data_IF_641671144066
#
_entry.id   IF_641671144066
#
_cell.length_a   1.000
_cell.length_b   1.000
_cell.length_c   1.000
_cell.angle_alpha   90.00
_cell.angle_beta   90.00
_cell.angle_gamma   90.00
#
_symmetry.space_group_name_H-M   'P 1'
#
loop_
_entity.id
_entity.type
_entity.pdbx_description
1 polymer ?
#
# COMPACT_ATOMS: atom_id res chain seq x y z
N UNK A 1 -0.77 -32.40 10.62
CA UNK A 1 -0.73 -30.74 11.35
C UNK A 1 -0.37 -31.16 12.76
N UNK A 2 0.65 -30.86 14.01
CA UNK A 2 1.33 -30.63 14.72
C UNK A 2 1.11 -29.11 15.41
N UNK A 3 0.74 -28.87 16.80
CA UNK A 3 0.67 -27.69 17.15
C UNK A 3 2.22 -26.78 16.95
N UNK A 4 3.37 -27.22 16.95
CA UNK A 4 4.51 -26.64 16.78
C UNK A 4 4.82 -26.58 15.09
N UNK A 5 4.04 -27.21 14.23
CA UNK A 5 4.28 -26.18 12.79
C UNK A 5 3.42 -25.29 12.23
N UNK A 6 1.92 -25.52 13.38
CA UNK A 6 1.38 -24.21 13.35
C UNK A 6 1.45 -23.12 14.11
N UNK A 7 2.68 -23.09 14.97
CA UNK A 7 2.69 -22.22 15.71
C UNK A 7 4.06 -21.24 15.08
N UNK A 8 4.93 -22.38 14.28
CA UNK A 8 6.15 -21.96 13.49
C UNK A 8 5.41 -20.89 12.35
N UNK A 9 4.55 -21.42 11.62
CA UNK A 9 4.03 -20.97 10.60
C UNK A 9 3.23 -19.45 10.94
N UNK A 10 2.42 -19.62 12.12
CA UNK A 10 1.91 -18.02 12.71
C UNK A 10 3.08 -17.17 12.83
N UNK A 11 4.02 -17.64 13.23
CA UNK A 11 5.03 -16.69 14.13
C UNK A 11 5.69 -16.02 12.62
N UNK A 12 6.26 -17.15 11.66
CA UNK A 12 6.85 -16.70 10.44
C UNK A 12 5.67 -15.70 8.96
N UNK A 13 4.50 -16.01 9.51
CA UNK A 13 3.70 -15.27 8.58
C UNK A 13 3.42 -13.99 9.58
N UNK A 14 3.73 -13.39 10.56
CA UNK A 14 3.44 -12.13 11.14
C UNK A 14 4.54 -11.83 11.33
N UNK A 15 5.81 -11.97 11.67
CA UNK A 15 7.06 -11.59 11.03
C UNK A 15 7.19 -10.98 9.83
N UNK A 16 6.20 -11.87 8.52
CA UNK A 16 6.55 -11.31 7.28
C UNK A 16 5.97 -9.91 7.09
N UNK A 17 4.51 -10.32 7.48
CA UNK A 17 3.73 -9.24 7.62
C UNK A 17 3.93 -8.12 8.04
N UNK A 18 4.73 -7.86 9.20
CA UNK A 18 5.37 -6.88 10.29
C UNK A 18 6.51 -6.07 9.31
N UNK A 19 7.07 -6.67 8.40
CA UNK A 19 8.23 -6.41 7.84
C UNK A 19 7.75 -5.87 6.52
N UNK A 20 7.10 -5.93 5.82
CA UNK A 20 6.73 -5.05 4.72
C UNK A 20 5.77 -3.90 5.09
N UNK A 21 5.18 -3.94 6.65
CA UNK A 21 4.62 -2.80 7.18
C UNK A 21 5.86 -1.64 7.21
N UNK A 22 6.79 -1.92 7.85
CA UNK A 22 7.99 -1.00 8.23
C UNK A 22 8.40 -1.02 7.15
N UNK A 23 8.78 -1.46 5.83
CA UNK A 23 9.44 -1.28 5.19
C UNK A 23 8.80 -0.24 4.15
N UNK A 24 7.75 -0.11 3.98
CA UNK A 24 6.43 0.70 3.54
C UNK A 24 6.87 1.87 4.40
N UNK A 25 6.60 2.03 5.58
CA UNK A 25 6.82 3.26 6.47
C UNK A 25 8.53 3.97 6.02
N UNK A 26 9.21 3.08 5.65
CA UNK A 26 10.86 3.65 5.35
C UNK A 26 10.70 4.25 4.37
N UNK A 27 10.08 3.44 3.47
CA UNK A 27 9.66 3.96 2.00
C UNK A 27 9.20 5.63 1.87
N UNK A 28 7.88 5.86 3.11
CA UNK A 28 7.25 7.04 2.97
C UNK A 28 7.94 7.86 3.23
N UNK A 29 8.90 7.61 4.64
CA UNK A 29 10.11 8.47 5.22
C UNK A 29 11.02 8.92 4.21
N UNK A 30 11.51 8.00 3.51
CA UNK A 30 12.81 8.06 2.43
C UNK A 30 11.88 9.61 1.36
N UNK A 31 10.84 9.05 0.71
CA UNK A 31 10.00 9.79 -0.43
C UNK A 31 10.24 11.43 -0.02
N UNK A 32 9.49 11.21 1.77
CA UNK A 32 9.60 12.77 2.35
C UNK A 32 10.26 13.35 2.83
N UNK A 33 11.73 12.94 2.60
CA UNK A 33 13.12 12.81 3.39
C UNK A 33 13.02 13.34 4.80
N UNK A 34 11.96 12.24 5.78
CA UNK A 34 12.06 12.16 7.12
C UNK A 34 12.78 11.53 7.53
N UNK A 35 13.63 12.10 8.91
CA UNK A 35 14.65 10.98 8.96
C UNK A 35 13.98 10.34 10.66
N UNK A 36 14.40 9.13 11.14
CA UNK A 36 13.71 8.29 12.67
C UNK A 36 13.56 9.75 13.27
N UNK A 37 14.47 10.75 13.27
CA UNK A 37 14.46 11.78 14.63
C UNK A 37 13.12 12.78 14.74
N UNK A 38 13.10 13.20 13.27
CA UNK A 38 12.07 14.07 13.08
C UNK A 38 10.31 13.14 13.42
N UNK A 39 10.40 11.72 13.01
CA UNK A 39 9.66 11.43 13.40
C UNK A 39 9.47 11.15 14.99
N UNK A 40 10.28 10.39 15.91
CA UNK A 40 10.33 10.41 16.98
C UNK A 40 9.88 11.78 17.62
N UNK A 41 10.41 12.92 16.83
CA UNK A 41 9.56 14.01 17.46
C UNK A 41 7.86 14.57 17.03
N UNK A 42 7.23 14.19 16.11
CA UNK A 42 6.15 14.36 15.66
C UNK A 42 5.27 13.54 16.17
N UNK A 43 5.44 12.02 16.31
CA UNK A 43 4.90 10.99 17.58
C UNK A 43 5.01 10.68 19.04
N UNK A 44 5.76 11.33 19.81
CA UNK A 44 6.30 11.22 20.90
C UNK A 44 7.02 10.16 21.57
N UNK A 45 7.39 8.91 20.09
CA UNK A 45 8.29 7.64 20.51
C UNK A 45 9.59 8.10 20.42
N UNK A 46 9.84 7.31 21.69
CA UNK A 46 11.40 7.41 22.22
C UNK A 46 12.28 7.30 20.78
N UNK A 47 13.12 8.07 20.77
CA UNK A 47 14.10 7.92 19.74
C UNK A 47 14.93 6.15 19.68
N UNK A 48 15.33 5.88 21.01
CA UNK A 48 16.19 4.61 21.28
C UNK A 48 14.82 3.35 20.22
N UNK A 49 13.36 3.66 20.91
CA UNK A 49 12.73 2.75 20.32
C UNK A 49 11.95 2.52 18.97
N UNK A 50 12.23 3.86 18.56
CA UNK A 50 12.06 4.23 17.29
C UNK A 50 12.97 3.15 16.07
N UNK A 51 14.22 3.63 16.49
CA UNK A 51 15.05 2.91 15.81
C UNK A 51 15.17 1.62 15.64
N UNK A 52 14.42 0.79 17.20
CA UNK A 52 14.42 -0.40 16.83
C UNK A 52 13.60 -0.91 16.16
N UNK A 53 12.15 -0.12 16.34
CA UNK A 53 11.00 -0.61 15.60
C UNK A 53 11.16 -0.41 14.02
N UNK A 54 11.54 0.59 13.47
CA UNK A 54 11.93 0.93 12.22
C UNK A 54 13.54 0.75 11.72
N UNK A 55 13.84 -0.03 12.28
CA UNK A 55 15.78 -0.47 11.70
C UNK A 55 15.31 -1.17 10.19
N UNK A 56 16.58 -0.66 9.77
CA UNK A 56 16.39 -0.99 8.71
C UNK A 56 16.99 -2.48 8.18
N UNK A 57 17.53 -3.19 8.69
CA UNK A 57 17.78 -4.87 8.52
C UNK A 57 16.98 -5.25 9.08
N UNK A 58 15.79 -6.21 8.68
CA UNK A 58 14.56 -7.36 9.54
C UNK A 58 15.02 -7.94 11.02
N UNK A 59 15.89 -8.15 10.80
CA UNK A 59 16.49 -9.30 12.09
C UNK A 59 16.77 -8.35 13.23
N UNK A 60 17.11 -7.14 12.99
CA UNK A 60 17.21 -6.18 14.23
C UNK A 60 16.61 -5.66 14.46
N UNK A 61 15.23 -5.91 13.89
CA UNK A 61 13.43 -5.10 14.67
C UNK A 61 13.38 -5.29 15.67
N UNK A 62 12.37 -4.69 16.36
CA UNK A 62 11.66 -5.00 17.89
C UNK A 62 10.50 -5.41 17.21
N UNK A 63 9.64 -5.87 17.79
CA UNK A 63 7.79 -5.97 17.64
C UNK A 63 7.85 -4.54 17.96
N UNK A 64 6.98 -3.79 16.68
CA UNK A 64 6.41 -2.72 17.08
C UNK A 64 4.69 -2.81 17.81
N UNK A 65 4.32 -1.85 18.51
CA UNK A 65 3.14 -1.92 19.23
C UNK A 65 1.58 -1.81 18.29
N UNK A 66 0.70 -1.93 18.11
CA UNK A 66 -0.45 -1.24 17.42
C UNK A 66 -0.48 -0.02 17.55
N UNK A 67 -0.59 0.42 18.47
CA UNK A 67 -1.16 1.96 18.89
C UNK A 67 0.82 2.87 18.62
N UNK A 68 1.51 2.44 18.73
CA UNK A 68 2.82 3.04 18.31
C UNK A 68 2.93 3.05 16.18
N UNK A 69 2.43 1.99 16.12
CA UNK A 69 1.95 1.81 14.40
C UNK A 69 0.72 2.96 14.04
N UNK A 70 -0.45 2.94 14.64
CA UNK A 70 -0.93 3.49 14.14
C UNK A 70 -0.55 5.24 14.35
N UNK A 71 0.03 5.37 15.37
CA UNK A 71 0.45 6.75 15.44
C UNK A 71 1.37 7.47 14.51
N UNK A 72 2.56 6.63 14.18
CA UNK A 72 3.27 6.65 13.45
C UNK A 72 2.70 6.94 11.62
N UNK A 73 1.41 6.28 11.42
CA UNK A 73 0.72 5.93 10.16
C UNK A 73 -0.11 7.42 9.98
N UNK A 74 -0.56 8.07 11.44
CA UNK A 74 -1.37 9.61 11.52
C UNK A 74 -0.08 10.46 10.73
N UNK A 75 0.33 10.35 11.90
CA UNK A 75 1.50 11.56 11.61
C UNK A 75 2.19 11.35 9.84
N UNK A 76 2.47 10.25 9.52
CA UNK A 76 2.99 10.25 8.34
C UNK A 76 1.65 10.45 7.52
N UNK A 77 0.48 10.59 7.81
CA UNK A 77 -0.54 10.99 6.36
C UNK A 77 -0.77 10.04 5.96
N UNK A 78 -0.06 8.35 6.28
CA UNK A 78 -0.39 7.36 5.86
C UNK A 78 -1.65 6.45 5.95
N UNK A 79 -3.04 6.25 4.96
CA UNK A 79 -4.03 5.62 5.04
C UNK A 79 -3.38 4.09 5.44
N UNK A 80 -4.89 3.20 6.43
CA UNK A 80 -4.47 2.04 6.14
C UNK A 80 -4.64 1.23 5.39
N UNK A 81 -5.31 1.33 4.33
CA UNK A 81 -5.93 0.84 3.24
C UNK A 81 -4.23 0.82 2.38
N UNK A 82 -3.27 2.38 2.44
CA UNK A 82 -2.11 2.17 1.47
C UNK A 82 -1.24 1.19 1.99
N UNK A 83 -1.45 1.12 3.57
CA UNK A 83 -0.24 0.07 4.11
C UNK A 83 -0.95 -1.09 4.02
N UNK A 84 -1.71 -1.69 3.48
CA UNK A 84 -2.38 -3.28 3.60
C UNK A 84 -2.02 -3.90 2.32
N UNK A 85 -2.59 -2.71 0.93
CA UNK A 85 -1.95 -2.70 -0.46
C UNK A 85 -0.08 -2.62 -0.65
N UNK A 86 0.18 -1.79 0.12
CA UNK A 86 1.80 -1.95 0.28
C UNK A 86 2.60 -3.08 1.10
N UNK A 87 1.95 -3.64 1.57
CA UNK A 87 2.68 -5.24 2.62
C UNK A 87 2.12 -6.10 1.35
N UNK A 88 1.02 -6.36 0.40
CA UNK A 88 0.51 -7.04 -0.22
C UNK A 88 1.52 -6.87 -1.47
N UNK A 89 1.42 -6.13 -2.05
CA UNK A 89 2.73 -5.46 -2.83
C UNK A 89 4.04 -5.95 -2.95
N UNK A 90 4.69 -5.88 -1.39
CA UNK A 90 6.07 -6.20 -1.22
C UNK A 90 6.38 -7.63 -1.18
N UNK A 91 5.42 -8.09 -0.70
CA UNK A 91 5.36 -9.63 -0.15
C UNK A 91 5.00 -10.10 -1.59
N UNK A 92 4.42 -10.22 -2.35
CA UNK A 92 4.16 -10.68 -3.92
C UNK A 92 5.24 -10.07 -5.07
N UNK A 93 5.65 -9.49 -4.98
CA UNK A 93 6.96 -8.54 -5.99
C UNK A 93 8.19 -8.04 -5.17
N UNK A 94 9.01 -8.72 -4.57
CA UNK A 94 10.17 -8.74 -4.10
C UNK A 94 11.14 -7.60 -4.62
N UNK A 95 11.32 -7.48 -5.95
CA UNK A 95 12.13 -6.86 -7.18
C UNK A 95 11.30 -5.51 -7.01
N UNK A 96 10.49 -5.03 -6.85
CA UNK A 96 9.70 -3.95 -7.18
C UNK A 96 10.30 -2.65 -6.19
N UNK A 97 10.85 -1.57 -6.96
CA UNK A 97 11.39 -0.38 -6.07
C UNK A 97 10.31 0.33 -4.85
N UNK A 98 11.40 0.95 -4.07
CA UNK A 98 10.63 1.21 -2.86
C UNK A 98 9.82 2.66 -3.31
N UNK A 99 10.54 3.30 -4.36
CA UNK A 99 9.77 4.61 -4.80
C UNK A 99 8.54 3.93 -5.82
N UNK A 100 8.47 3.33 -6.59
CA UNK A 100 7.62 2.26 -7.41
C UNK A 100 6.43 1.95 -6.22
N UNK A 101 6.96 1.54 -5.42
CA UNK A 101 5.67 0.91 -4.59
C UNK A 101 4.85 2.12 -4.00
N UNK A 102 5.42 2.89 -3.53
CA UNK A 102 5.61 4.53 -2.71
C UNK A 102 4.24 5.21 -3.73
N UNK A 103 4.50 5.27 -4.92
CA UNK A 103 3.44 5.51 -5.63
C UNK A 103 2.36 4.85 -6.43
N UNK A 104 2.38 4.14 -6.93
CA UNK A 104 1.67 2.56 -7.20
C UNK A 104 0.22 3.12 -6.07
N UNK A 105 0.89 2.28 -4.65
CA UNK A 105 0.40 2.63 -3.10
C UNK A 105 -0.63 3.80 -3.42
N UNK A 106 -0.40 4.88 -3.19
CA UNK A 106 -0.71 5.71 -3.31
C UNK A 106 -1.95 6.31 -4.32
N UNK A 107 -1.53 5.88 -5.63
CA UNK A 107 -2.49 6.03 -6.48
C UNK A 107 -3.37 4.93 -6.47
N UNK A 108 -3.15 3.60 -5.82
CA UNK A 108 -4.42 3.02 -5.86
C UNK A 108 -5.05 3.36 -4.63
N UNK A 109 -4.99 3.80 -3.48
CA UNK A 109 -5.29 4.12 -2.24
C UNK A 109 -6.51 5.45 -2.95
N UNK A 110 -5.84 6.23 -3.77
CA UNK A 110 -6.86 7.39 -4.23
C UNK A 110 -7.79 6.61 -5.45
N UNK A 111 -7.44 5.86 -5.93
CA UNK A 111 -8.49 4.80 -6.57
C UNK A 111 -9.75 4.51 -6.17
N UNK A 112 -9.01 3.91 -4.88
CA UNK A 112 -10.31 3.32 -4.26
C UNK A 112 -11.04 4.05 -3.23
N UNK A 113 -10.32 5.40 -2.79
CA UNK A 113 -11.50 6.12 -2.23
C UNK A 113 -12.31 6.85 -2.90
N UNK A 114 -13.98 6.16 -2.43
CA UNK A 114 -15.04 6.73 -2.96
C UNK A 114 -15.31 5.59 -3.74
N UNK A 115 -14.54 4.63 -4.25
CA UNK A 115 -15.04 3.73 -5.29
C UNK A 115 -15.76 2.21 -4.41
N UNK A 116 -16.17 2.22 -3.58
CA UNK A 116 -17.03 1.30 -2.66
C UNK A 116 -18.54 2.11 -2.68
N UNK A 117 -18.68 3.42 -2.67
CA UNK A 117 -19.39 4.18 -2.22
C UNK A 117 -20.14 4.33 -3.82
N UNK A 118 -19.42 4.51 -4.85
CA UNK A 118 -19.84 4.49 -6.32
C UNK A 118 -20.46 3.25 -6.65
N UNK A 119 -20.29 2.36 -6.54
CA UNK A 119 -20.21 1.15 -6.40
C UNK A 119 -21.39 0.47 -6.15
N UNK A 120 -21.64 0.53 -4.38
CA UNK A 120 -23.13 0.56 -4.04
C UNK A 120 -24.10 1.17 -4.38
N UNK A 121 -23.94 2.73 -4.89
CA UNK A 121 -24.28 3.43 -5.25
C UNK A 121 -25.24 2.68 -6.86
N UNK A 122 -24.33 2.49 -7.65
CA UNK A 122 -24.59 1.87 -8.98
C UNK A 122 -25.42 0.50 -9.05
N UNK A 123 -25.24 -0.64 -7.48
CA UNK A 123 -26.22 -1.46 -7.63
C UNK A 123 -27.90 -1.10 -6.93
N UNK A 124 -27.71 -0.09 -6.32
CA UNK A 124 -29.68 0.92 -6.12
C UNK A 124 -29.78 1.27 -7.21
N UNK A 125 -29.25 2.11 -8.55
CA UNK A 125 -30.05 2.54 -9.36
C UNK A 125 -29.79 1.52 -10.89
N UNK A 126 -29.04 0.24 -10.71
CA UNK A 126 -29.54 -0.30 -11.94
C UNK A 126 -30.65 -1.36 -11.29
N UNK A 127 -31.89 -0.71 -12.40
CA UNK A 127 -32.92 -1.71 -12.15
C UNK A 127 -32.59 -3.25 -12.86
N UNK A 128 -33.65 -4.41 -11.65
CA UNK A 128 -32.84 -5.36 -12.01
C UNK A 128 -31.92 -5.91 -11.03
N UNK A 129 -30.60 -5.47 -11.10
CA UNK A 129 -29.30 -5.76 -10.34
C UNK A 129 -30.00 -5.84 -8.24
N UNK A 130 -29.69 -7.12 -7.52
CA UNK A 130 -29.84 -6.82 -6.49
C UNK A 130 -28.97 -7.14 -5.88
N UNK A 131 -29.11 -6.44 -4.36
CA UNK A 131 -27.61 -7.01 -3.48
C UNK A 131 -26.74 -8.39 -3.59
N UNK A 132 -27.84 -9.20 -3.82
CA UNK A 132 -27.16 -10.92 -3.84
C UNK A 132 -26.78 -11.16 -5.58
N UNK A 133 -26.57 -10.39 -6.17
CA UNK A 133 -25.83 -10.60 -7.75
C UNK A 133 -24.45 -9.59 -7.37
N UNK A 134 -24.22 -9.51 -6.85
CA UNK A 134 -23.06 -8.84 -6.28
C UNK A 134 -22.14 -10.15 -5.55
N UNK A 135 -21.26 -10.67 -6.52
CA UNK A 135 -20.36 -11.98 -6.09
C UNK A 135 -19.12 -11.67 -5.99
N UNK A 136 -18.02 -12.11 -4.60
CA UNK A 136 -16.65 -11.86 -4.97
C UNK A 136 -15.93 -12.41 -6.62
N UNK A 137 -16.77 -12.68 -6.67
CA UNK A 137 -16.25 -13.42 -8.43
C UNK A 137 -15.77 -12.31 -9.66
N UNK A 138 -17.05 -11.03 -8.83
CA UNK A 138 -17.22 -9.90 -10.23
C UNK A 138 -15.55 -9.03 -10.49
N UNK A 139 -15.29 -9.21 -8.99
CA UNK A 139 -14.10 -8.99 -8.79
C UNK A 139 -12.84 -8.93 -9.79
N UNK A 140 -12.58 -10.28 -10.04
CA UNK A 140 -11.74 -10.52 -11.13
C UNK A 140 -11.77 -10.12 -12.31
N UNK A 141 -13.11 -10.28 -12.59
CA UNK A 141 -13.32 -9.09 -14.16
C UNK A 141 -13.09 -7.92 -14.13
N UNK A 142 -13.51 -7.27 -12.91
CA UNK A 142 -13.39 -5.93 -12.95
C UNK A 142 -11.96 -5.50 -12.48
N UNK A 143 -11.28 -6.27 -12.03
CA UNK A 143 -9.54 -5.68 -12.06
C UNK A 143 -9.19 -6.00 -13.19
N UNK A 144 -9.68 -6.61 -14.10
CA UNK A 144 -8.96 -7.08 -15.52
C UNK A 144 -9.45 -5.82 -16.41
N UNK A 145 -10.57 -5.21 -16.21
CA UNK A 145 -10.82 -3.98 -16.93
C UNK A 145 -10.02 -2.32 -17.15
N UNK A 146 -10.29 -3.06 -14.97
CA UNK A 146 -9.09 -1.56 -14.99
C UNK A 146 -7.70 -1.79 -15.45
N UNK A 147 -7.21 -2.86 -15.07
CA UNK A 147 -6.15 -2.95 -15.43
C UNK A 147 -5.52 -2.39 -17.01
N UNK A 148 -6.87 -3.18 -17.76
CA UNK A 148 -6.92 -2.39 -19.21
C UNK A 148 -7.25 -1.46 -19.84
N UNK A 149 -7.84 -0.31 -18.86
CA UNK A 149 -8.17 0.77 -19.11
C UNK A 149 -6.63 1.20 -18.65
N UNK A 150 -5.87 1.25 -17.53
CA UNK A 150 -5.05 2.17 -17.17
C UNK A 150 -4.19 1.88 -18.06
N UNK A 151 -3.59 0.66 -18.84
CA UNK A 151 -2.87 0.18 -19.68
C UNK A 151 -2.57 1.33 -20.81
N UNK A 152 -3.93 1.45 -21.35
CA UNK A 152 -4.61 2.05 -22.14
C UNK A 152 -3.94 3.65 -22.06
N UNK A 153 -4.67 3.94 -21.13
CA UNK A 153 -4.01 5.46 -20.64
C UNK A 153 -3.13 5.86 -20.31
N UNK A 154 -1.53 4.85 -19.90
CA UNK A 154 -0.22 5.49 -19.47
C UNK A 154 0.34 5.24 -20.60
N UNK A 155 0.14 4.39 -22.19
CA UNK A 155 0.58 4.44 -23.28
C UNK A 155 0.19 5.29 -23.70
N UNK A 156 -1.23 6.00 -24.14
CA UNK A 156 -1.30 7.48 -24.95
C UNK A 156 -0.35 8.50 -24.19
N UNK A 157 -0.05 8.40 -22.65
CA UNK A 157 0.46 9.39 -21.81
C UNK A 157 2.18 9.26 -22.40
N UNK A 158 2.22 8.10 -22.66
CA UNK A 158 3.99 7.93 -22.63
C UNK A 158 4.27 8.64 -24.43
N UNK A 159 2.94 8.07 -25.15
CA UNK A 159 3.42 8.47 -26.74
C UNK A 159 3.18 9.98 -27.05
N UNK A 160 2.33 11.06 -26.06
CA UNK A 160 1.96 12.22 -26.03
C UNK A 160 3.16 12.95 -25.51
N UNK A 161 4.40 12.12 -24.74
CA UNK A 161 5.42 12.85 -24.06
C UNK A 161 6.68 12.50 -24.80
N UNK A 162 6.39 11.45 -25.72
CA UNK A 162 7.62 11.53 -26.68
C UNK A 162 7.55 12.23 -27.45
N UNK A 163 5.81 12.45 -28.05
CA UNK A 163 5.57 13.49 -28.96
C UNK A 163 6.25 14.47 -28.40
N UNK A 164 6.42 15.37 -27.23
CA UNK A 164 6.67 16.38 -27.14
C UNK A 164 8.17 16.77 -26.47
N UNK A 165 9.12 15.62 -26.23
CA UNK A 165 10.56 15.19 -26.86
C UNK A 165 11.10 15.55 -27.52
N UNK A 166 10.14 15.01 -28.44
CA UNK A 166 10.55 15.33 -30.26
C UNK A 166 10.43 16.50 -30.86
N UNK A 167 8.95 16.93 -30.23
CA UNK A 167 8.87 18.32 -30.61
C UNK A 167 8.78 19.63 -29.76
N UNK A 168 9.84 19.89 -29.10
CA UNK A 168 10.05 20.96 -27.96
C UNK A 168 8.86 22.31 -27.79
N UNK A 169 8.37 22.36 -29.23
CA UNK A 169 7.86 24.04 -29.08
C UNK A 169 6.33 23.94 -29.53
N UNK A 170 5.81 22.96 -28.67
CA UNK A 170 3.92 23.08 -29.20
C UNK A 170 3.68 23.09 -27.70
#
# INVERSE_FOLDING_TARGET
MNLSEAQSQHDATDQSRSSGRVDFILARMSVRNLSRRQVASITGIGRTRLQTILHAEVDKRTPMRMDEFHMILEKLGIGQLEVAIAADVIDNQPDVTVETVSSVVSMLAELMRGLPRELIGMVYHIDGLEHSDVRPEHGGRMRELVVRSLASHYRNLADRRDMRINNPDL
#
